data_IF_203024777562
#
_entry.id   IF_203024777562
#
_cell.length_a   1.000
_cell.length_b   1.000
_cell.length_c   1.000
_cell.angle_alpha   90.00
_cell.angle_beta   90.00
_cell.angle_gamma   90.00
#
_symmetry.space_group_name_H-M   'P 1'
#
loop_
_entity.id
_entity.type
_entity.pdbx_description
1 polymer ?
#
# COMPACT_ATOMS: atom_id res chain seq x y z
N UNK A 1 -11.90 32.78 46.24
CA UNK A 1 -12.52 34.05 44.97
C UNK A 1 -12.82 33.10 44.04
N UNK A 2 -14.43 32.86 44.52
CA UNK A 2 -15.41 32.32 43.15
C UNK A 2 -15.56 33.42 42.33
N UNK A 3 -15.83 33.38 41.10
CA UNK A 3 -16.43 33.56 39.54
C UNK A 3 -17.15 32.72 38.73
N UNK A 4 -18.14 32.76 38.89
CA UNK A 4 -19.33 32.42 38.00
C UNK A 4 -19.98 33.32 37.04
N UNK A 5 -19.78 32.95 35.86
CA UNK A 5 -20.39 33.44 34.79
C UNK A 5 -21.19 32.31 34.08
N UNK A 6 -22.74 32.37 34.25
CA UNK A 6 -23.45 31.97 33.42
C UNK A 6 -24.18 32.76 32.11
N UNK A 7 -24.89 31.84 31.31
CA UNK A 7 -25.97 32.59 29.91
C UNK A 7 -25.30 32.95 29.11
N UNK A 8 -25.73 32.55 27.42
CA UNK A 8 -26.79 32.91 26.63
C UNK A 8 -26.74 31.71 26.00
N UNK A 9 -27.75 31.08 25.62
CA UNK A 9 -29.03 30.94 24.94
C UNK A 9 -28.91 30.95 23.68
N UNK A 10 -29.52 30.06 22.83
CA UNK A 10 -30.38 29.40 22.00
C UNK A 10 -30.19 30.40 20.27
N UNK A 11 -30.14 29.79 19.10
CA UNK A 11 -30.47 29.76 18.22
C UNK A 11 -30.54 28.59 17.34
N UNK A 12 -32.30 27.91 17.84
CA UNK A 12 -32.48 27.34 16.83
C UNK A 12 -33.11 27.85 15.35
N UNK A 13 -32.56 27.21 14.04
CA UNK A 13 -33.55 27.73 12.67
C UNK A 13 -33.01 26.24 12.12
N UNK A 14 -34.38 25.27 11.97
CA UNK A 14 -34.62 24.74 10.75
C UNK A 14 -34.97 24.75 9.77
N UNK A 15 -34.43 24.31 8.54
CA UNK A 15 -34.38 24.15 7.14
C UNK A 15 -34.64 22.99 7.24
N UNK A 16 -36.00 22.84 6.25
CA UNK A 16 -36.82 21.77 5.68
C UNK A 16 -36.01 21.20 4.17
N UNK A 17 -35.70 19.47 3.55
CA UNK A 17 -35.62 19.54 2.22
C UNK A 17 -37.36 19.57 1.32
N UNK A 18 -36.47 20.59 0.33
CA UNK A 18 -37.86 20.36 -0.67
C UNK A 18 -37.20 19.50 -2.20
N UNK A 19 -38.48 18.50 -2.00
CA UNK A 19 -38.61 17.61 -2.92
C UNK A 19 -39.42 18.38 -3.76
N UNK A 20 -39.30 18.02 -4.90
CA UNK A 20 -40.16 18.32 -6.17
C UNK A 20 -39.94 17.30 -7.33
N UNK A 21 -40.96 16.55 -7.73
CA UNK A 21 -40.91 15.49 -8.73
C UNK A 21 -41.02 16.07 -10.28
N UNK A 22 -40.21 16.02 -11.21
CA UNK A 22 -40.46 16.19 -12.24
C UNK A 22 -41.03 15.04 -13.30
N UNK A 23 -41.85 15.36 -13.63
CA UNK A 23 -43.50 14.78 -14.64
C UNK A 23 -42.59 14.38 -16.00
N UNK A 24 -42.77 13.05 -16.01
CA UNK A 24 -42.66 12.77 -17.57
C UNK A 24 -43.95 13.12 -18.64
N UNK A 25 -43.75 13.98 -19.55
CA UNK A 25 -44.52 14.26 -20.77
C UNK A 25 -43.93 13.15 -22.19
N UNK A 26 -44.61 12.44 -22.46
CA UNK A 26 -44.88 11.85 -23.77
C UNK A 26 -45.46 12.41 -24.49
N UNK A 27 -44.60 12.81 -25.66
CA UNK A 27 -45.12 13.61 -27.00
C UNK A 27 -44.99 12.70 -28.12
N UNK A 28 -45.94 11.81 -28.66
CA UNK A 28 -46.01 11.22 -29.67
C UNK A 28 -46.30 12.18 -30.91
N UNK A 29 -45.16 12.28 -31.97
CA UNK A 29 -45.38 12.72 -33.09
C UNK A 29 -45.92 11.46 -34.45
N UNK A 30 -46.92 11.41 -35.18
CA UNK A 30 -47.19 10.92 -36.10
C UNK A 30 -46.72 12.18 -37.36
N UNK A 31 -46.20 11.91 -38.32
CA UNK A 31 -46.22 12.46 -39.68
C UNK A 31 -46.25 11.39 -40.62
N UNK A 32 -47.23 11.40 -41.48
CA UNK A 32 -47.45 10.50 -42.41
C UNK A 32 -46.79 11.03 -43.46
N UNK A 33 -46.25 9.80 -44.91
CA UNK A 33 -45.56 10.20 -46.12
C UNK A 33 -45.93 11.41 -46.57
N UNK A 34 -44.78 11.44 -47.91
CA UNK A 34 -45.05 11.28 -49.59
C UNK A 34 -43.62 11.13 -50.60
N UNK A 35 -43.95 10.32 -50.93
CA UNK A 35 -43.25 9.60 -51.77
C UNK A 35 -42.88 10.48 -53.32
N UNK A 36 -41.46 10.80 -53.86
CA UNK A 36 -41.87 11.64 -54.82
C UNK A 36 -40.08 11.06 -55.39
N UNK A 37 -40.52 10.22 -56.57
CA UNK A 37 -39.44 9.11 -56.88
C UNK A 37 -39.24 10.52 -57.99
N UNK A 38 -37.83 10.85 -58.28
CA UNK A 38 -36.68 11.39 -59.17
C UNK A 38 -35.59 10.54 -59.71
N UNK A 39 -35.62 9.85 -60.45
CA UNK A 39 -34.92 9.28 -61.32
C UNK A 39 -33.78 10.16 -61.57
N UNK A 40 -32.66 10.51 -61.32
CA UNK A 40 -31.55 11.17 -61.57
C UNK A 40 -29.95 10.18 -61.95
N UNK A 41 -29.13 10.61 -63.03
CA UNK A 41 -28.50 9.47 -63.79
C UNK A 41 -27.16 8.94 -62.92
N UNK A 42 -26.49 7.69 -63.26
CA UNK A 42 -25.70 7.16 -62.18
C UNK A 42 -24.12 8.05 -63.20
N UNK A 43 -23.42 8.85 -62.66
CA UNK A 43 -22.08 8.71 -62.30
C UNK A 43 -21.37 7.62 -61.88
N UNK A 44 -20.66 6.73 -62.33
CA UNK A 44 -19.63 5.91 -61.98
C UNK A 44 -18.54 6.56 -61.30
N UNK A 45 -18.46 7.21 -60.13
CA UNK A 45 -17.04 8.04 -60.02
C UNK A 45 -16.53 6.84 -58.54
N UNK A 46 -15.25 6.09 -59.15
CA UNK A 46 -14.86 5.08 -57.93
C UNK A 46 -14.42 6.07 -56.77
N UNK A 47 -15.45 6.05 -55.90
CA UNK A 47 -15.50 6.58 -54.44
C UNK A 47 -14.47 5.29 -53.59
N UNK A 48 -13.29 5.81 -53.66
CA UNK A 48 -12.26 5.88 -52.29
C UNK A 48 -12.64 5.87 -51.16
N UNK A 49 -13.19 4.76 -50.48
CA UNK A 49 -13.79 4.81 -49.04
C UNK A 49 -12.36 5.01 -48.59
N UNK A 50 -12.06 5.90 -47.99
CA UNK A 50 -11.20 6.51 -46.74
C UNK A 50 -11.92 5.95 -45.91
N UNK A 51 -11.89 4.82 -45.36
CA UNK A 51 -11.80 4.31 -43.95
C UNK A 51 -11.43 5.43 -42.95
N UNK A 52 -11.85 6.40 -41.93
CA UNK A 52 -11.36 6.88 -41.07
C UNK A 52 -11.80 5.79 -40.21
N UNK A 53 -10.79 5.35 -40.12
CA UNK A 53 -10.36 4.58 -38.81
C UNK A 53 -10.88 5.68 -37.33
N UNK A 54 -11.96 5.54 -37.06
CA UNK A 54 -12.01 5.90 -35.46
C UNK A 54 -11.16 5.16 -34.39
N UNK A 55 -9.84 5.71 -34.74
CA UNK A 55 -8.85 5.26 -33.46
C UNK A 55 -9.21 5.89 -32.10
N UNK A 56 -10.41 5.61 -31.75
CA UNK A 56 -11.06 6.05 -30.31
C UNK A 56 -10.77 4.71 -29.60
N UNK A 57 -9.30 4.43 -28.98
CA UNK A 57 -9.29 3.87 -28.20
C UNK A 57 -9.93 3.28 -27.37
N UNK A 58 -10.52 1.96 -26.91
CA UNK A 58 -11.16 1.37 -25.82
C UNK A 58 -10.72 1.86 -24.63
N UNK A 59 -10.99 2.82 -23.41
CA UNK A 59 -10.76 3.06 -22.27
C UNK A 59 -10.75 1.98 -21.65
N UNK A 60 -9.45 1.71 -21.30
CA UNK A 60 -9.63 -0.07 -20.23
C UNK A 60 -9.39 1.09 -19.12
N UNK A 61 -9.86 -0.65 -17.72
CA UNK A 61 -9.95 0.15 -17.05
C UNK A 61 -9.02 -0.84 -15.58
N UNK A 62 -8.32 -0.90 -14.98
CA UNK A 62 -7.44 -1.80 -14.09
C UNK A 62 -7.73 -1.79 -12.77
N UNK A 63 -7.47 -2.25 -11.92
CA UNK A 63 -7.40 -2.16 -10.37
C UNK A 63 -6.31 -2.45 -10.11
N UNK A 64 -5.75 -1.54 -9.48
CA UNK A 64 -4.40 -1.61 -8.34
C UNK A 64 -4.67 -2.51 -6.93
N UNK A 65 -4.78 -3.33 -6.45
CA UNK A 65 -4.26 -3.03 -4.57
C UNK A 65 -3.54 -3.05 -4.15
N UNK A 66 -3.21 -2.23 -2.90
CA UNK A 66 -1.97 -2.46 -2.19
C UNK A 66 -2.19 -1.63 -0.88
N UNK A 67 -0.83 -2.13 -0.04
CA UNK A 67 -0.79 -1.59 0.78
C UNK A 67 -0.89 0.00 1.43
N UNK A 68 -1.31 0.28 2.42
CA UNK A 68 -1.80 1.74 2.27
C UNK A 68 -0.54 2.65 2.38
N UNK A 69 0.92 2.37 2.64
CA UNK A 69 2.19 3.13 2.82
C UNK A 69 2.60 3.25 1.74
N UNK A 70 1.82 2.75 0.39
CA UNK A 70 2.41 2.95 -1.14
C UNK A 70 1.60 3.90 -2.04
N UNK A 71 0.27 4.59 -1.42
CA UNK A 71 -0.35 5.26 -1.86
C UNK A 71 0.70 6.63 -2.32
N UNK A 72 1.55 7.16 -1.34
CA UNK A 72 1.71 8.55 -2.09
C UNK A 72 2.45 8.36 -3.28
N UNK A 73 3.28 7.25 -3.18
CA UNK A 73 4.42 6.49 -4.36
C UNK A 73 2.94 6.72 -5.83
N UNK A 74 2.29 5.90 -5.56
CA UNK A 74 1.25 5.12 -6.80
C UNK A 74 0.67 6.55 -7.26
N UNK A 75 0.39 7.77 -6.46
CA UNK A 75 -0.36 8.91 -7.26
C UNK A 75 0.56 9.38 -7.86
N UNK A 76 1.43 9.53 -7.60
CA UNK A 76 3.22 10.11 -8.26
C UNK A 76 3.37 9.28 -9.91
N UNK A 77 3.67 8.20 -9.66
CA UNK A 77 3.69 6.97 -11.04
C UNK A 77 2.45 6.92 -11.88
N UNK A 78 1.32 6.87 -11.45
CA UNK A 78 0.21 5.61 -12.16
C UNK A 78 0.17 7.33 -13.62
N UNK A 79 0.01 8.90 -12.60
CA UNK A 79 -0.12 9.58 -13.86
C UNK A 79 1.10 9.63 -14.98
N UNK A 80 2.21 9.24 -14.88
CA UNK A 80 3.23 9.02 -15.59
C UNK A 80 2.88 7.48 -16.51
N UNK A 81 2.48 6.51 -15.82
CA UNK A 81 2.49 5.53 -16.82
C UNK A 81 1.17 5.51 -17.91
N UNK A 82 0.27 6.23 -16.94
CA UNK A 82 -1.35 6.60 -18.29
C UNK A 82 -0.52 7.25 -19.20
N UNK A 83 0.10 8.43 -18.76
CA UNK A 83 0.32 9.76 -20.18
C UNK A 83 1.82 8.68 -21.30
N UNK A 84 2.25 7.72 -20.56
CA UNK A 84 3.23 6.90 -21.41
C UNK A 84 2.73 5.95 -22.48
N UNK A 85 1.88 5.44 -21.57
CA UNK A 85 0.48 4.16 -22.05
C UNK A 85 -0.48 5.20 -23.20
N UNK A 86 -0.65 5.95 -23.05
CA UNK A 86 -1.08 6.89 -23.90
C UNK A 86 -0.90 7.32 -24.87
N UNK A 87 0.48 7.64 -24.84
CA UNK A 87 1.78 8.21 -26.12
C UNK A 87 2.27 6.99 -26.72
N UNK A 88 2.11 5.94 -26.26
CA UNK A 88 2.29 4.44 -27.47
C UNK A 88 1.70 4.13 -28.14
N UNK A 89 0.25 3.02 -27.12
CA UNK A 89 -0.82 2.76 -27.59
C UNK A 89 -2.28 3.40 -27.98
N UNK A 90 -1.86 4.85 -27.89
CA UNK A 90 -3.12 5.46 -28.22
C UNK A 90 -4.78 5.20 -27.43
N UNK A 91 -4.36 4.29 -26.33
CA UNK A 91 -5.57 3.83 -25.72
C UNK A 91 -5.64 4.48 -24.14
N UNK A 92 -6.46 4.81 -23.69
CA UNK A 92 -6.81 5.56 -22.42
C UNK A 92 -7.24 4.66 -21.02
N UNK A 93 -5.80 4.62 -19.97
CA UNK A 93 -5.94 3.80 -18.96
C UNK A 93 -6.55 4.63 -17.65
N UNK A 94 -7.54 3.78 -16.75
CA UNK A 94 -7.97 4.36 -15.98
C UNK A 94 -7.40 3.17 -14.58
N UNK A 95 -6.72 3.55 -13.78
CA UNK A 95 -5.96 2.66 -12.52
C UNK A 95 -7.02 3.33 -11.57
N UNK A 96 -7.65 2.19 -11.08
CA UNK A 96 -8.65 2.26 -9.73
C UNK A 96 -7.57 1.79 -8.48
N UNK A 97 -7.66 2.35 -7.40
CA UNK A 97 -6.95 2.26 -6.30
C UNK A 97 -7.71 1.77 -5.01
N UNK A 98 -7.38 0.46 -4.67
CA UNK A 98 -7.43 0.01 -2.78
C UNK A 98 -6.65 -0.14 -2.51
N UNK A 99 -6.64 0.35 -0.84
CA UNK A 99 -5.33 0.43 0.06
C UNK A 99 -5.87 0.41 1.30
N UNK A 100 -5.23 -0.37 2.02
CA UNK A 100 -5.13 -1.02 3.28
C UNK A 100 -4.63 -1.65 4.34
N UNK A 101 -4.45 -2.44 5.38
CA UNK A 101 -3.46 -3.29 5.49
C UNK A 101 -3.72 -4.64 4.89
N UNK A 102 -2.12 -4.84 4.44
CA UNK A 102 -1.75 -5.82 3.29
C UNK A 102 -2.14 -7.19 3.18
N UNK A 103 -2.89 -7.85 4.49
CA UNK A 103 -3.50 -8.98 4.83
C UNK A 103 -5.19 -9.31 4.76
N UNK A 104 -5.27 -7.48 4.83
CA UNK A 104 -7.08 -7.23 4.72
C UNK A 104 -7.20 -6.88 3.55
N UNK A 105 -6.39 -6.56 2.40
CA UNK A 105 -6.08 -6.61 0.97
C UNK A 105 -5.90 -7.72 0.41
N UNK A 106 -5.10 -8.57 0.85
CA UNK A 106 -5.13 -10.19 0.82
C UNK A 106 -6.61 -10.80 0.63
N UNK A 107 -7.61 -11.06 1.89
CA UNK A 107 -8.44 -11.29 1.65
C UNK A 107 -9.71 -10.94 1.07
N UNK A 108 -9.61 -9.68 0.81
CA UNK A 108 -10.22 -8.65 0.17
C UNK A 108 -10.49 -9.30 -1.60
N UNK A 109 -9.01 -9.36 -1.97
CA UNK A 109 -9.06 -10.00 -3.19
C UNK A 109 -9.29 -11.58 -3.52
N UNK A 110 -9.05 -12.11 -2.77
CA UNK A 110 -9.60 -13.66 -2.42
C UNK A 110 -11.24 -14.19 -2.62
N UNK A 111 -12.13 -12.69 -1.80
CA UNK A 111 -13.02 -12.69 -1.41
C UNK A 111 -13.85 -12.17 -2.33
N UNK A 112 -12.86 -11.43 -3.79
CA UNK A 112 -13.71 -11.51 -5.07
C UNK A 112 -13.62 -9.63 -5.66
N UNK A 113 -12.80 -9.19 -4.92
CA UNK A 113 -12.75 -7.88 -4.98
C UNK A 113 -11.52 -8.08 -6.46
N UNK A 114 -12.30 -7.25 -7.71
CA UNK A 114 -11.25 -7.52 -8.74
C UNK A 114 -9.99 -7.10 -8.95
N UNK A 115 -9.17 -7.27 -8.51
CA UNK A 115 -7.90 -6.38 -8.32
C UNK A 115 -7.13 -6.96 -9.94
N UNK A 116 -6.52 -6.42 -10.63
CA UNK A 116 -5.88 -6.80 -12.02
C UNK A 116 -4.33 -6.80 -11.64
N UNK A 117 -3.90 -6.11 -10.67
CA UNK A 117 -2.28 -6.12 -9.93
C UNK A 117 -2.62 -6.04 -8.54
N UNK A 118 -1.92 -6.73 -7.92
CA UNK A 118 -1.34 -6.91 -6.52
C UNK A 118 -0.24 -6.07 -6.13
N UNK A 119 0.31 -5.14 -4.92
CA UNK A 119 1.69 -4.77 -4.67
C UNK A 119 1.47 -4.92 -3.26
N UNK A 120 1.70 -5.53 -2.56
CA UNK A 120 1.32 -6.29 -1.37
C UNK A 120 2.64 -6.01 -0.45
N UNK A 121 2.47 -5.93 0.82
CA UNK A 121 3.71 -5.36 1.88
C UNK A 121 4.60 -6.66 1.96
N UNK A 122 4.37 -7.87 1.31
CA UNK A 122 5.17 -9.15 2.06
C UNK A 122 4.65 -10.33 0.96
N UNK A 123 5.68 -11.28 0.14
CA UNK A 123 5.64 -12.16 -0.47
C UNK A 123 4.30 -13.42 -0.33
N UNK A 124 4.46 -13.31 0.98
CA UNK A 124 3.47 -14.35 1.84
C UNK A 124 1.96 -14.15 1.21
N UNK A 125 1.46 -12.47 1.71
CA UNK A 125 0.44 -12.73 0.68
C UNK A 125 -0.07 -12.38 -0.13
N UNK A 126 0.87 -12.03 -1.12
CA UNK A 126 0.97 -12.57 -2.85
C UNK A 126 0.77 -14.11 -3.18
N UNK A 127 1.22 -15.10 -2.21
CA UNK A 127 1.27 -16.39 -2.45
C UNK A 127 -0.17 -16.87 -1.58
N UNK A 128 -0.41 -16.52 -0.72
CA UNK A 128 -2.37 -16.63 -0.43
C UNK A 128 -3.01 -16.65 -1.27
N UNK A 129 -2.99 -15.18 -2.49
CA UNK A 129 -3.62 -14.82 -3.61
C UNK A 129 -3.32 -16.47 -4.82
N UNK A 130 -2.31 -16.54 -4.81
CA UNK A 130 -1.94 -17.70 -5.25
C UNK A 130 -2.28 -19.02 -5.28
N UNK A 131 -2.78 -19.27 -3.96
CA UNK A 131 -2.81 -21.15 -3.36
C UNK A 131 -4.65 -20.59 -3.55
N UNK A 132 -5.17 -19.52 -3.52
CA UNK A 132 -6.61 -19.01 -4.01
C UNK A 132 -7.05 -19.44 -5.55
N UNK A 133 -5.88 -19.70 -6.32
CA UNK A 133 -5.51 -20.18 -8.00
C UNK A 133 -6.12 -18.40 -8.69
N UNK A 134 -5.74 -17.78 -7.79
CA UNK A 134 -6.14 -16.50 -8.67
C UNK A 134 -4.65 -16.11 -9.57
N UNK A 135 -3.79 -15.98 -8.76
CA UNK A 135 -1.99 -16.08 -9.32
C UNK A 135 -1.77 -17.28 -9.90
N UNK A 136 -1.18 -17.19 -11.16
CA UNK A 136 -0.46 -18.58 -11.28
C UNK A 136 0.99 -18.51 -10.56
N UNK A 137 1.23 -19.72 -10.49
CA UNK A 137 2.59 -20.56 -9.80
C UNK A 137 4.14 -19.71 -10.45
N UNK A 138 4.56 -18.92 -9.91
CA UNK A 138 6.08 -18.78 -10.54
C UNK A 138 5.83 -17.09 -11.15
N UNK A 139 4.94 -16.41 -10.13
CA UNK A 139 5.46 -14.86 -10.21
C UNK A 139 6.42 -14.21 -9.67
N UNK A 140 7.12 -14.73 -8.81
CA UNK A 140 8.49 -13.99 -8.22
C UNK A 140 8.99 -13.76 -9.68
N UNK A 141 9.46 -14.83 -10.62
CA UNK A 141 9.88 -14.68 -12.25
C UNK A 141 9.39 -14.11 -12.95
N UNK A 142 8.36 -12.82 -12.78
CA UNK A 142 7.55 -12.43 -14.16
C UNK A 142 8.14 -10.89 -13.98
N UNK A 143 8.74 -10.59 -13.30
CA UNK A 143 9.78 -9.32 -13.01
C UNK A 143 10.58 -9.54 -12.03
N UNK A 144 11.57 -8.36 -12.33
CA UNK A 144 12.78 -8.21 -12.02
C UNK A 144 13.21 -8.42 -10.74
N UNK A 145 14.18 -9.03 -9.74
CA UNK A 145 14.23 -8.96 -8.29
C UNK A 145 13.24 -10.15 -7.52
N UNK A 146 12.90 -10.61 -8.37
CA UNK A 146 11.84 -11.70 -7.70
C UNK A 146 10.53 -10.90 -7.66
N UNK A 147 10.04 -10.37 -8.26
CA UNK A 147 9.09 -9.15 -8.30
C UNK A 147 9.24 -8.12 -7.19
N UNK A 148 10.05 -7.83 -6.41
CA UNK A 148 10.15 -7.33 -5.50
C UNK A 148 10.29 -5.47 -6.21
N UNK A 149 9.44 -4.90 -6.01
CA UNK A 149 9.40 -3.60 -6.78
C UNK A 149 10.05 -2.18 -5.38
N UNK A 150 9.68 -2.48 -4.37
CA UNK A 150 10.31 -1.46 -2.88
C UNK A 150 10.87 -2.42 -2.03
N UNK A 151 12.03 -1.42 -1.59
CA UNK A 151 12.77 -1.81 0.04
C UNK A 151 12.58 -0.83 1.14
N UNK A 152 12.69 -1.27 2.26
CA UNK A 152 12.40 -0.39 2.95
C UNK A 152 12.97 -1.48 4.26
N UNK A 153 13.05 -0.75 5.66
CA UNK A 153 13.68 -1.23 6.84
C UNK A 153 12.60 -0.63 8.05
N UNK A 154 12.34 -1.12 9.20
CA UNK A 154 11.91 -0.53 10.65
C UNK A 154 12.65 0.66 11.08
N UNK A 155 12.13 1.61 11.50
CA UNK A 155 12.12 2.92 12.28
C UNK A 155 11.78 2.52 13.59
N UNK A 156 12.21 3.12 14.52
CA UNK A 156 12.06 3.92 15.60
C UNK A 156 12.00 5.54 15.72
N UNK A 157 10.37 5.85 15.51
CA UNK A 157 9.81 6.86 15.55
C UNK A 157 9.37 7.36 16.62
N UNK A 158 10.12 8.40 17.41
CA UNK A 158 10.39 8.80 18.58
C UNK A 158 9.42 10.29 18.46
N UNK A 159 8.56 11.15 19.86
CA UNK A 159 8.47 12.11 19.89
C UNK A 159 10.01 13.32 20.19
N UNK A 160 9.27 14.78 19.40
CA UNK A 160 10.20 15.82 19.38
C UNK A 160 11.37 16.05 20.32
N UNK A 161 12.93 15.73 20.45
CA UNK A 161 13.80 15.93 21.10
C UNK A 161 14.40 14.39 21.65
N UNK A 162 13.43 13.34 21.36
CA UNK A 162 13.43 12.13 22.16
C UNK A 162 13.50 11.92 23.54
N UNK A 163 12.94 12.69 24.47
CA UNK A 163 12.85 12.48 25.65
C UNK A 163 13.13 11.20 26.11
N UNK A 164 12.19 9.67 25.50
CA UNK A 164 12.97 9.05 26.51
C UNK A 164 14.25 8.34 25.94
N UNK A 165 14.65 8.66 25.21
CA UNK A 165 16.16 8.64 24.38
C UNK A 165 16.50 7.18 23.95
N UNK A 166 15.01 6.94 22.95
CA UNK A 166 14.95 5.85 22.23
C UNK A 166 16.06 5.39 21.40
N UNK A 167 16.91 5.25 21.38
CA UNK A 167 18.11 4.92 19.85
C UNK A 167 18.18 3.60 19.39
N UNK A 168 18.13 2.61 20.13
CA UNK A 168 18.43 0.71 19.97
C UNK A 168 16.88 -0.04 20.26
N UNK A 169 16.96 -1.07 19.99
CA UNK A 169 15.78 -2.36 19.61
C UNK A 169 16.07 -2.25 21.77
N UNK A 170 16.75 -2.15 22.11
CA UNK A 170 16.92 -2.63 23.89
C UNK A 170 16.15 -1.36 24.50
N UNK A 171 15.69 -0.31 23.96
CA UNK A 171 15.28 1.04 24.49
C UNK A 171 13.95 0.62 24.92
N UNK A 172 13.51 0.23 23.68
CA UNK A 172 11.79 -0.30 24.13
C UNK A 172 11.18 -1.40 24.97
N UNK A 173 12.20 -2.15 26.12
CA UNK A 173 11.84 -2.88 26.85
C UNK A 173 12.03 -1.68 27.94
N UNK A 174 12.31 -0.37 28.24
CA UNK A 174 12.42 0.28 29.10
C UNK A 174 11.11 0.73 30.28
N UNK A 175 11.41 0.76 31.35
CA UNK A 175 10.26 0.90 32.34
C UNK A 175 9.54 2.28 31.93
N UNK A 176 8.10 1.91 31.63
CA UNK A 176 7.48 3.63 31.03
C UNK A 176 7.89 4.05 29.68
N UNK A 177 7.82 3.20 28.69
CA UNK A 177 8.15 3.37 27.22
C UNK A 177 6.25 2.91 26.50
N UNK A 178 6.23 3.73 26.23
CA UNK A 178 4.36 3.57 25.40
C UNK A 178 5.08 3.24 23.60
N UNK A 179 4.59 2.02 23.36
CA UNK A 179 5.20 1.74 21.81
C UNK A 179 3.80 1.42 21.13
N UNK A 180 3.37 2.65 20.09
CA UNK A 180 2.83 1.53 18.65
C UNK A 180 3.49 0.99 17.68
N UNK A 181 2.55 0.37 17.37
CA UNK A 181 2.74 -0.70 16.29
C UNK A 181 1.29 -1.10 15.79
N UNK A 182 1.59 -1.18 14.64
CA UNK A 182 0.57 -2.08 13.77
C UNK A 182 0.23 -3.47 14.37
N UNK A 183 -0.87 -3.66 13.82
CA UNK A 183 -1.36 -5.43 14.54
C UNK A 183 -0.99 -6.68 13.24
N UNK A 184 -0.44 -7.32 13.56
CA UNK A 184 0.59 -8.44 12.69
C UNK A 184 -0.31 -9.27 12.12
N UNK A 185 -2.16 -10.00 12.36
CA UNK A 185 -2.99 -10.26 12.00
C UNK A 185 -3.46 -9.64 11.06
N UNK A 186 -3.51 -8.12 11.12
CA UNK A 186 -4.19 -7.74 9.71
C UNK A 186 -3.17 -6.77 8.87
N UNK A 187 -1.92 -6.34 9.47
CA UNK A 187 -1.10 -5.71 9.08
C UNK A 187 0.52 -6.43 8.76
N UNK A 188 0.70 -6.69 6.84
CA UNK A 188 2.47 -6.86 6.37
C UNK A 188 3.40 -5.97 7.69
N UNK A 189 3.21 -4.88 7.16
CA UNK A 189 4.51 -3.74 8.40
C UNK A 189 4.27 -4.26 9.49
N UNK A 190 3.19 -4.53 10.15
CA UNK A 190 3.40 -5.29 12.15
C UNK A 190 4.40 -6.64 11.75
N UNK A 191 4.14 -7.40 10.94
CA UNK A 191 5.22 -8.67 10.40
C UNK A 191 6.37 -8.49 10.25
N UNK A 192 6.69 -6.78 9.53
CA UNK A 192 8.24 -7.01 9.79
C UNK A 192 8.35 -6.23 11.07
N UNK A 193 7.99 -5.70 11.57
CA UNK A 193 7.96 -4.86 13.13
C UNK A 193 8.45 -6.31 14.03
N UNK A 194 7.67 -6.88 14.19
CA UNK A 194 7.51 -8.60 15.29
C UNK A 194 8.81 -9.34 14.53
N UNK A 195 9.38 -9.22 12.85
CA UNK A 195 10.52 -10.05 12.91
C UNK A 195 11.65 -9.32 12.77
N UNK A 196 11.53 -8.00 12.78
CA UNK A 196 12.88 -6.91 12.96
C UNK A 196 13.60 -7.25 14.92
N UNK A 197 12.45 -7.14 15.67
CA UNK A 197 12.29 -7.47 16.86
C UNK A 197 12.96 -8.62 16.96
N UNK A 198 12.54 -10.00 16.83
CA UNK A 198 13.07 -10.86 16.84
C UNK A 198 14.80 -11.49 16.55
N UNK A 199 14.82 -10.98 15.36
CA UNK A 199 16.35 -10.68 14.68
C UNK A 199 17.01 -9.70 15.41
N UNK A 200 16.36 -8.89 16.16
CA UNK A 200 17.56 -7.75 17.05
C UNK A 200 17.95 -8.96 17.51
N UNK A 201 17.33 -9.64 18.39
CA UNK A 201 18.40 -10.79 18.98
C UNK A 201 19.06 -11.58 18.51
N UNK A 202 18.54 -12.62 17.69
CA UNK A 202 18.81 -14.04 17.14
C UNK A 202 20.10 -13.59 16.40
N UNK A 203 20.08 -12.60 15.64
CA UNK A 203 21.32 -12.32 14.62
C UNK A 203 22.08 -11.35 15.28
N UNK A 204 21.87 -11.14 16.89
CA UNK A 204 23.40 -10.70 17.29
C UNK A 204 23.84 -11.30 18.76
N UNK A 205 23.68 -12.46 18.35
CA UNK A 205 24.24 -13.97 19.35
C UNK A 205 23.20 -14.49 19.83
N UNK A 206 22.05 -13.82 19.88
CA UNK A 206 21.24 -14.21 21.37
C UNK A 206 20.57 -15.72 20.56
N UNK A 207 19.73 -16.25 21.16
CA UNK A 207 19.03 -17.61 20.82
C UNK A 207 17.59 -17.65 21.00
N UNK A 208 16.85 -18.19 20.65
CA UNK A 208 14.72 -18.20 20.20
C UNK A 208 14.65 -18.07 21.32
N UNK A 209 15.01 -18.76 22.86
CA UNK A 209 14.19 -18.25 24.12
C UNK A 209 14.39 -16.72 24.72
N UNK A 210 15.59 -16.02 24.08
CA UNK A 210 16.09 -14.85 24.51
C UNK A 210 15.17 -13.72 23.08
N UNK A 211 15.17 -14.08 22.70
CA UNK A 211 14.45 -13.78 21.64
C UNK A 211 12.72 -13.56 21.61
N UNK A 212 12.33 -14.97 22.36
CA UNK A 212 10.64 -14.49 22.69
C UNK A 212 10.73 -13.64 23.96
N UNK A 213 11.59 -13.69 24.75
CA UNK A 213 11.58 -13.05 26.19
C UNK A 213 11.70 -11.38 25.76
N UNK A 214 12.44 -11.21 24.95
CA UNK A 214 12.61 -9.86 24.55
C UNK A 214 11.21 -9.22 23.71
N UNK A 215 11.15 -10.10 22.63
CA UNK A 215 9.62 -9.46 22.00
C UNK A 215 8.29 -9.22 22.68
N UNK A 216 8.23 -10.34 23.67
CA UNK A 216 7.30 -10.33 24.80
C UNK A 216 7.45 -8.90 25.81
N UNK A 217 8.31 -8.82 26.30
CA UNK A 217 9.11 -7.10 27.19
C UNK A 217 8.44 -6.08 26.20
N UNK A 218 8.79 -5.90 24.64
CA UNK A 218 8.80 -5.23 23.82
C UNK A 218 7.06 -5.16 24.02
N UNK A 219 6.31 -5.79 23.71
CA UNK A 219 4.76 -6.41 23.53
C UNK A 219 3.80 -5.95 25.22
N UNK A 220 4.43 -5.91 26.22
CA UNK A 220 4.29 -5.21 27.36
C UNK A 220 4.46 -3.63 27.31
N UNK A 221 4.81 -3.18 27.20
CA UNK A 221 4.89 -1.65 26.24
C UNK A 221 4.04 -1.43 25.43
N UNK A 222 3.27 -1.81 24.50
CA UNK A 222 2.54 -1.73 23.40
C UNK A 222 1.10 -1.14 23.73
N UNK A 223 0.93 -0.14 23.44
CA UNK A 223 -0.17 0.55 23.97
C UNK A 223 -1.57 -0.28 23.32
N UNK A 224 -0.98 0.50 22.08
CA UNK A 224 -2.19 0.63 20.82
C UNK A 224 -1.57 -0.48 19.77
N UNK A 225 -2.56 -1.31 19.04
CA UNK A 225 -2.16 -1.87 17.88
C UNK A 225 -3.42 -1.56 16.63
N UNK A 226 -3.11 -0.61 15.95
CA UNK A 226 -4.16 -0.20 14.81
C UNK A 226 -3.88 -1.23 13.50
N UNK A 227 -4.78 -1.38 12.66
CA UNK A 227 -4.86 -2.36 11.81
C UNK A 227 -4.43 -2.32 10.71
N UNK A 228 -3.49 -0.95 10.79
CA UNK A 228 -2.30 -1.14 9.41
C UNK A 228 -1.16 -0.21 9.85
N UNK A 229 -0.16 0.60 9.22
CA UNK A 229 1.18 0.82 9.12
C UNK A 229 0.49 2.96 9.14
N UNK A 230 -0.26 2.63 8.29
CA UNK A 230 -0.71 4.36 8.15
C UNK A 230 -1.69 4.91 9.34
N UNK A 231 -2.82 3.82 9.87
CA UNK A 231 -3.52 3.64 11.09
C UNK A 231 -2.59 4.43 12.16
N UNK A 232 -1.03 3.86 12.25
CA UNK A 232 -0.37 4.26 13.09
C UNK A 232 0.10 4.93 13.25
N UNK A 233 0.71 5.63 12.48
CA UNK A 233 0.84 7.21 11.98
C UNK A 233 0.07 8.14 12.49
N UNK A 234 -1.63 7.35 12.27
CA UNK A 234 -2.34 8.45 12.59
C UNK A 234 -2.30 8.62 14.31
N UNK A 235 -2.36 7.28 14.34
CA UNK A 235 -2.27 7.13 16.42
C UNK A 235 -2.18 7.69 16.80
N UNK A 236 -0.27 7.90 16.40
CA UNK A 236 0.85 8.55 16.70
C UNK A 236 1.19 9.90 16.42
N UNK A 237 1.15 10.95 15.53
CA UNK A 237 0.83 11.42 15.05
C UNK A 237 -0.18 13.07 14.87
N UNK A 238 -1.52 12.22 15.01
CA UNK A 238 -2.57 12.31 15.49
C UNK A 238 -3.47 12.67 16.61
N UNK A 239 -3.20 11.67 16.92
CA UNK A 239 -4.15 11.57 18.26
C UNK A 239 -3.11 11.21 19.63
N UNK A 240 -1.28 11.83 19.69
CA UNK A 240 -0.85 11.82 20.52
C UNK A 240 -0.27 10.54 21.24
N UNK A 241 -0.41 9.22 20.82
CA UNK A 241 -0.63 7.87 21.35
C UNK A 241 1.06 7.23 21.43
N UNK A 242 1.31 7.15 22.07
CA UNK A 242 3.22 5.93 22.65
C UNK A 242 4.11 7.09 22.52
N UNK A 243 5.14 7.05 22.97
CA UNK A 243 6.43 7.36 23.79
C UNK A 243 6.72 7.54 21.58
N UNK A 244 7.46 5.93 21.07
CA UNK A 244 7.92 5.36 19.66
C UNK A 244 6.69 4.39 19.00
N UNK A 245 7.13 5.13 17.91
CA UNK A 245 6.15 4.33 16.88
C UNK A 245 7.05 3.07 16.22
N UNK A 246 6.77 1.70 15.94
CA UNK A 246 7.79 1.13 15.11
C UNK A 246 6.58 0.65 13.61
N UNK A 247 7.48 1.90 12.57
CA UNK A 247 6.98 1.29 11.54
C UNK A 247 8.60 1.97 10.29
N UNK A 248 8.09 1.51 9.08
CA UNK A 248 8.06 1.38 7.68
C UNK A 248 9.41 3.29 7.89
N UNK A 249 10.45 2.71 7.43
CA UNK A 249 11.51 4.13 7.24
C UNK A 249 10.96 5.14 6.13
N UNK A 250 10.44 4.78 5.25
CA UNK A 250 9.65 5.53 4.51
C UNK A 250 8.34 6.62 4.85
N UNK A 251 8.16 5.89 6.02
CA UNK A 251 6.53 6.58 6.54
C UNK A 251 7.21 7.77 7.32
N UNK A 252 8.21 7.67 7.94
CA UNK A 252 8.93 8.80 8.60
C UNK A 252 9.24 9.51 7.69
N UNK A 253 10.11 9.41 6.60
CA UNK A 253 10.59 10.10 5.34
C UNK A 253 9.32 10.86 4.70
N UNK A 254 8.45 10.46 5.10
CA UNK A 254 7.13 10.84 4.19
C UNK A 254 6.23 11.66 4.76
N UNK A 255 6.40 11.42 6.25
CA UNK A 255 5.70 12.81 7.83
C UNK A 255 6.76 13.83 7.60
N UNK A 256 8.08 13.53 7.69
CA UNK A 256 8.93 14.85 7.64
C UNK A 256 8.33 15.65 6.32
N UNK A 257 8.24 15.40 5.34
CA UNK A 257 8.42 15.93 3.87
C UNK A 257 6.97 16.29 4.08
N UNK A 258 5.70 16.43 4.63
CA UNK A 258 4.42 16.57 5.10
C UNK A 258 4.39 17.76 6.66
N UNK A 259 5.95 18.27 6.60
CA UNK A 259 6.14 19.23 7.75
C UNK A 259 5.71 18.43 8.96
N UNK A 260 5.84 17.54 9.38
CA UNK A 260 6.09 17.01 10.26
C UNK A 260 7.46 16.81 11.06
N UNK A 261 7.78 18.20 11.51
CA UNK A 261 9.23 18.08 11.40
C UNK A 261 9.59 18.10 13.63
N UNK A 262 8.31 18.08 14.19
CA UNK A 262 8.69 17.53 15.43
C UNK A 262 8.75 15.82 15.68
N UNK A 263 9.40 15.38 15.09
CA UNK A 263 10.01 13.91 15.68
C UNK A 263 10.81 13.46 14.99
N UNK A 264 11.67 12.80 15.72
CA UNK A 264 12.62 12.15 15.35
C UNK A 264 13.19 10.83 15.39
N UNK A 265 13.68 9.98 14.22
CA UNK A 265 13.98 8.70 13.95
C UNK A 265 15.32 8.24 13.99
N UNK A 266 15.38 6.45 15.00
CA UNK A 266 16.36 6.15 14.41
C UNK A 266 16.31 4.48 13.73
N UNK A 267 16.87 4.22 13.03
CA UNK A 267 17.44 3.17 12.23
C UNK A 267 18.09 1.96 13.06
N UNK A 268 17.75 1.28 13.75
CA UNK A 268 18.67 0.51 14.24
C UNK A 268 19.64 -0.68 13.29
N UNK A 269 21.17 -0.43 13.80
CA UNK A 269 22.34 -0.90 12.68
C UNK A 269 21.66 -2.81 12.80
N UNK A 270 21.16 -3.52 13.34
CA UNK A 270 20.30 -5.01 13.27
C UNK A 270 19.81 -4.87 12.42
N UNK A 271 18.80 -5.22 11.43
CA UNK A 271 17.15 -4.64 10.58
C UNK A 271 16.91 -5.80 9.77
N UNK A 272 16.12 -5.69 9.50
CA UNK A 272 15.23 -6.62 8.49
C UNK A 272 15.26 -5.74 7.36
N UNK A 273 15.40 -6.65 5.68
CA UNK A 273 15.08 -5.80 4.60
C UNK A 273 13.35 -6.61 4.47
N UNK A 274 12.85 -5.11 4.69
CA UNK A 274 11.44 -5.25 4.25
C UNK A 274 11.08 -4.98 2.57
N UNK A 275 10.57 -5.77 2.22
CA UNK A 275 10.65 -6.13 0.69
C UNK A 275 8.76 -6.44 0.07
N UNK A 276 8.10 -5.59 -0.44
CA UNK A 276 7.64 -5.73 -1.10
C UNK A 276 6.86 -5.95 -2.48
N UNK A 277 6.39 -7.00 -3.11
CA UNK A 277 6.18 -7.65 -4.26
C UNK A 277 5.41 -7.41 -4.69
N UNK A 278 5.19 -7.29 -6.28
CA UNK A 278 4.21 -7.18 -7.41
C UNK A 278 3.83 -8.19 -7.93
N UNK A 279 2.40 -8.35 -8.24
CA UNK A 279 2.10 -9.49 -9.46
C UNK A 279 0.80 -9.64 -9.96
N UNK A 280 0.61 -9.62 -11.11
CA UNK A 280 -0.48 -10.11 -12.01
C UNK A 280 -1.56 -10.87 -11.29
N UNK A 281 -2.62 -10.12 -11.39
CA UNK A 281 -3.62 -11.69 -10.69
C UNK A 281 -4.46 -12.27 -11.88
N UNK A 282 -4.06 -12.99 -12.57
CA UNK A 282 -4.00 -13.29 -13.68
C UNK A 282 -5.20 -13.73 -14.43
N UNK A 283 -5.97 -14.95 -13.35
CA UNK A 283 -7.71 -15.10 -13.67
C UNK A 283 -8.43 -13.72 -14.09
N UNK A 284 -7.90 -12.93 -13.06
CA UNK A 284 -8.73 -11.49 -13.25
C UNK A 284 -8.31 -10.45 -14.57
N UNK A 285 -6.96 -10.62 -14.86
CA UNK A 285 -6.62 -9.80 -15.92
C UNK A 285 -7.04 -11.02 -17.63
N UNK A 286 -7.32 -12.24 -17.53
CA UNK A 286 -7.97 -12.77 -18.30
C UNK A 286 -8.94 -12.81 -19.02
N UNK A 287 -9.86 -12.72 -17.54
CA UNK A 287 -11.64 -12.69 -17.51
C UNK A 287 -11.49 -11.31 -17.94
N UNK A 288 -10.90 -10.16 -17.91
CA UNK A 288 -11.52 -8.72 -18.69
C UNK A 288 -10.80 -8.45 -19.48
N UNK A 289 -9.57 -9.26 -20.27
CA UNK A 289 -9.05 -8.95 -21.26
C UNK A 289 -7.93 -7.62 -21.08
N UNK A 290 -7.47 -7.46 -19.67
CA UNK A 290 -6.67 -6.46 -19.14
C UNK A 290 -5.47 -6.49 -19.35
N UNK A 291 -4.71 -7.95 -19.11
CA UNK A 291 -3.43 -8.45 -19.04
C UNK A 291 -2.13 -7.76 -19.95
N UNK A 292 -2.04 -7.26 -20.80
CA UNK A 292 -1.39 -6.55 -21.75
C UNK A 292 -0.89 -5.36 -20.68
N UNK A 293 -2.01 -4.01 -20.75
CA UNK A 293 -2.02 -3.15 -20.04
C UNK A 293 -1.67 -3.57 -18.31
N UNK A 294 -2.17 -4.42 -17.44
CA UNK A 294 -1.43 -4.51 -16.32
C UNK A 294 0.35 -5.05 -16.34
N UNK A 295 0.45 -6.16 -17.35
CA UNK A 295 2.01 -6.25 -17.01
C UNK A 295 2.50 -5.29 -17.55
N UNK A 296 2.09 -4.60 -18.49
CA UNK A 296 3.08 -3.17 -18.40
C UNK A 296 3.11 -1.99 -17.92
N UNK A 297 2.01 -2.08 -16.38
CA UNK A 297 2.19 -1.28 -15.84
C UNK A 297 2.77 -1.93 -14.61
N UNK A 298 2.98 -3.31 -14.61
CA UNK A 298 4.26 -3.98 -13.63
C UNK A 298 5.71 -3.64 -13.99
N UNK A 299 6.17 -3.68 -15.61
CA UNK A 299 7.03 -3.77 -15.94
C UNK A 299 7.55 -1.94 -15.69
N UNK A 300 6.61 -0.97 -15.98
CA UNK A 300 6.72 -0.03 -15.72
C UNK A 300 7.41 0.38 -14.07
N UNK A 301 6.82 -0.18 -13.47
CA UNK A 301 7.00 0.07 -11.99
C UNK A 301 8.56 0.11 -11.28
N UNK A 302 9.56 -1.08 -12.58
CA UNK A 302 11.13 -1.08 -12.30
C UNK A 302 11.77 0.24 -12.84
N UNK A 303 11.42 0.91 -13.91
CA UNK A 303 11.79 1.81 -14.68
C UNK A 303 12.71 2.68 -13.86
N UNK A 304 13.35 3.51 -14.04
CA UNK A 304 14.52 4.43 -13.44
C UNK A 304 13.36 5.68 -12.71
N UNK A 305 12.26 5.83 -13.74
CA UNK A 305 11.04 6.71 -13.50
C UNK A 305 10.36 6.52 -12.70
N UNK A 306 9.59 5.73 -12.19
CA UNK A 306 9.03 4.95 -11.13
C UNK A 306 9.80 4.50 -10.38
N UNK A 307 10.89 4.46 -9.98
CA UNK A 307 12.09 4.23 -8.85
C UNK A 307 12.31 5.24 -8.28
N UNK A 308 12.40 6.16 -9.68
CA UNK A 308 12.77 7.29 -8.20
C UNK A 308 11.68 8.50 -7.85
N UNK A 309 9.95 8.14 -8.17
CA UNK A 309 9.23 8.58 -7.37
C UNK A 309 8.87 7.47 -6.04
N UNK A 310 9.10 6.16 -5.83
CA UNK A 310 9.19 5.54 -4.88
C UNK A 310 10.75 6.00 -3.89
N UNK A 311 11.81 6.47 -4.17
CA UNK A 311 12.95 6.88 -3.65
C UNK A 311 12.46 8.03 -3.28
N UNK A 312 11.45 9.52 -3.51
CA UNK A 312 11.06 10.75 -3.13
C UNK A 312 10.54 10.42 -1.96
N UNK A 313 9.40 9.51 -2.04
CA UNK A 313 8.36 9.36 -0.58
C UNK A 313 9.30 8.13 0.47
N UNK A 314 10.45 7.66 0.13
CA UNK A 314 11.32 7.31 1.18
C UNK A 314 11.26 5.60 1.03
N UNK A 315 11.18 4.84 -0.07
CA UNK A 315 11.22 3.72 -0.18
C UNK A 315 12.57 3.59 -0.66
N UNK A 316 13.47 2.46 -0.48
CA UNK A 316 14.91 2.05 -1.01
C UNK A 316 14.53 1.36 -2.59
N UNK A 317 14.99 2.22 -3.57
CA UNK A 317 15.25 1.46 -4.75
C UNK A 317 15.62 -0.15 -4.76
N UNK A 318 14.71 -0.31 -6.19
CA UNK A 318 15.39 -1.49 -6.47
C UNK A 318 16.33 -1.92 -7.86
N UNK A 319 15.91 -0.28 -8.25
CA UNK A 319 16.82 -0.39 -9.39
C UNK A 319 18.39 0.09 -9.20
N UNK A 320 19.48 -0.43 -9.69
CA UNK A 320 20.64 -0.28 -8.63
C UNK A 320 21.28 1.18 -9.42
N UNK A 321 20.80 2.06 -10.30
CA UNK A 321 21.08 3.10 -10.86
C UNK A 321 21.12 4.03 -9.89
N UNK A 322 19.16 4.21 -10.08
CA UNK A 322 18.34 5.31 -8.70
C UNK A 322 19.01 4.85 -7.13
N UNK A 323 19.56 3.56 -6.78
CA UNK A 323 20.07 3.08 -5.73
C UNK A 323 20.77 4.08 -5.35
N UNK A 324 21.89 4.29 -6.26
CA UNK A 324 23.54 4.95 -6.31
C UNK A 324 23.07 6.87 -5.90
N UNK A 325 22.17 6.86 -6.97
CA UNK A 325 21.47 8.45 -7.24
C UNK A 325 20.95 8.70 -5.55
N UNK A 326 20.21 7.96 -4.84
CA UNK A 326 20.09 8.51 -3.21
C UNK A 326 20.64 7.91 -2.22
N UNK A 327 21.75 6.93 -2.66
CA UNK A 327 22.72 6.37 -1.55
C UNK A 327 22.60 7.19 -0.16
N UNK A 328 22.83 8.64 -0.30
CA UNK A 328 22.94 9.02 0.68
C UNK A 328 22.14 10.03 1.36
N UNK A 329 20.64 9.28 1.22
CA UNK A 329 19.27 9.34 1.72
C UNK A 329 18.89 9.25 2.90
N UNK A 330 19.56 7.33 2.78
CA UNK A 330 19.85 6.32 3.56
C UNK A 330 20.71 5.97 4.65
N UNK A 331 20.58 6.44 5.87
CA UNK A 331 21.15 5.66 6.88
C UNK A 331 21.76 4.24 6.63
N UNK A 332 23.26 3.93 6.92
CA UNK A 332 23.62 2.32 6.58
C UNK A 332 23.09 1.60 8.01
N UNK A 333 23.13 0.58 7.12
CA UNK A 333 22.70 -0.60 7.96
C UNK A 333 23.82 -1.42 7.57
N UNK A 334 24.34 -2.15 9.53
CA UNK A 334 25.56 -2.76 8.93
C UNK A 334 24.98 -4.12 9.58
N UNK A 335 24.14 -4.29 9.83
CA UNK A 335 23.14 -5.89 9.27
C UNK A 335 21.96 -6.19 9.06
N UNK A 336 21.81 -6.06 7.75
CA UNK A 336 20.35 -5.67 7.20
C UNK A 336 20.36 -8.01 6.78
N UNK A 337 19.31 -8.17 7.29
CA UNK A 337 18.98 -9.56 7.19
C UNK A 337 17.76 -9.87 6.40
N UNK A 338 17.28 -10.69 5.68
CA UNK A 338 16.00 -11.18 4.91
C UNK A 338 15.01 -12.16 5.73
N UNK A 339 14.17 -12.80 5.30
CA UNK A 339 12.80 -13.04 5.64
C UNK A 339 13.79 -14.87 5.56
N UNK A 340 14.41 -14.83 4.48
CA UNK A 340 15.09 -16.15 3.93
C UNK A 340 15.90 -16.82 5.19
N UNK A 341 16.69 -15.80 5.58
CA UNK A 341 17.68 -16.11 6.93
C UNK A 341 16.70 -16.81 8.18
N UNK A 342 15.81 -16.31 7.99
CA UNK A 342 14.48 -16.88 9.54
C UNK A 342 13.60 -18.38 8.97
N UNK A 343 14.01 -18.43 7.58
CA UNK A 343 13.61 -19.79 6.90
C UNK A 343 12.64 -19.21 5.73
N UNK A 344 12.45 -18.63 5.62
CA UNK A 344 11.11 -18.13 4.10
C UNK A 344 9.91 -17.66 5.17
N UNK A 345 8.99 -17.22 4.84
CA UNK A 345 7.70 -16.93 4.77
C UNK A 345 6.79 -18.11 5.17
N UNK A 346 6.93 -19.62 4.72
CA UNK A 346 6.30 -20.39 5.62
C UNK A 346 6.48 -21.01 6.71
N UNK A 347 7.58 -21.05 6.76
CA UNK A 347 8.32 -21.45 8.37
C UNK A 347 8.07 -20.10 9.42
N UNK A 348 8.17 -18.69 8.69
CA UNK A 348 7.88 -17.72 9.70
C UNK A 348 6.54 -17.27 10.09
N UNK A 349 5.45 -17.75 9.15
CA UNK A 349 4.02 -17.51 9.25
C UNK A 349 3.91 -18.62 10.00
N UNK A 350 4.34 -20.30 9.86
CA UNK A 350 4.02 -21.17 11.13
C UNK A 350 4.17 -20.89 12.29
N UNK A 351 5.63 -20.11 12.31
CA UNK A 351 5.71 -20.04 13.68
C UNK A 351 5.61 -18.78 14.52
N UNK A 352 5.05 -17.84 13.71
CA UNK A 352 4.82 -16.77 14.62
C UNK A 352 3.33 -16.31 14.30
N UNK A 353 2.75 -16.31 13.32
CA UNK A 353 1.46 -15.98 13.53
C UNK A 353 0.51 -16.68 12.54
N UNK A 354 0.69 -18.21 12.70
CA UNK A 354 -0.45 -18.93 12.44
C UNK A 354 -1.52 -18.43 13.99
N UNK A 355 -2.69 -19.21 14.24
CA UNK A 355 -3.46 -18.92 14.79
C UNK A 355 -3.06 -19.96 15.72
N UNK A 356 -2.56 -19.50 17.09
CA UNK A 356 -2.64 -20.16 18.46
C UNK A 356 -0.72 -20.23 17.98
N UNK A 357 0.00 -19.53 17.22
CA UNK A 357 1.85 -19.46 17.56
C UNK A 357 1.72 -18.18 18.19
N UNK A 358 3.50 -18.13 18.12
CA UNK A 358 3.78 -17.15 19.20
C UNK A 358 3.58 -15.58 19.18
N UNK A 359 2.95 -15.18 18.48
CA UNK A 359 2.06 -13.90 18.49
C UNK A 359 0.95 -13.93 19.19
N UNK A 360 -0.06 -14.72 18.84
CA UNK A 360 -0.84 -15.24 19.71
C UNK A 360 -0.84 -15.20 21.18
N UNK A 361 0.22 -15.87 21.56
CA UNK A 361 0.67 -16.57 22.69
C UNK A 361 0.94 -15.05 23.92
N UNK A 362 1.64 -14.08 23.12
CA UNK A 362 2.34 -12.88 23.98
C UNK A 362 0.86 -12.05 23.79
N UNK A 363 0.14 -12.32 22.79
CA UNK A 363 -1.39 -11.14 23.53
C UNK A 363 -2.38 -11.70 24.14
N UNK A 364 -2.16 -13.01 24.01
CA UNK A 364 -3.14 -13.71 25.54
C UNK A 364 -2.21 -12.98 26.76
N UNK A 365 -0.77 -12.83 26.59
CA UNK A 365 -0.50 -12.88 28.22
C UNK A 365 -0.19 -11.41 28.88
N UNK A 366 -1.18 -10.34 27.92
CA UNK A 366 -1.30 -9.22 27.86
C UNK A 366 -2.53 -8.95 28.57
N UNK A 367 -3.54 -9.64 28.89
CA UNK A 367 -4.51 -9.52 29.68
C UNK A 367 -4.36 -9.55 31.58
#
# INVERSE_FOLDING_TARGET
>A
MTYNFSKTAQFLQTAKPLFSPFQSSSALFLAAGLSISTILPVFAGTAQKTQLISQGGKKVEITLVSYAVTKAAYEKIIPNFVAKWKKEKGQEVVIRQSYGGSGSQTRAVIDGLPADVVALALALDTKKIEQAGLINPGWEKEAPNGSIITRSVVALETRAGNPKKIKTWNDLIKPGVKIVTANPKTSGGARWNFLALWGAVTKNGGNETQALKFVNDVFRNVVVLPKDARESSDAFYKKGQGDVLLNYENEVILAAQQGKTDVSYEVPSVNISIEGPVAVVDKNVDKRGTREVSEAFVKFLFTPEAQREFAKVGFRPVNAAVAKEVQNKFPKITQLYTVGSLGGWDAVQKKFFNDGAIFDKIQGGRR
#
